data_IF_174428293787
#
_entry.id   IF_174428293787
#
_cell.length_a   1.000
_cell.length_b   1.000
_cell.length_c   1.000
_cell.angle_alpha   90.00
_cell.angle_beta   90.00
_cell.angle_gamma   90.00
#
_symmetry.space_group_name_H-M   'P 1'
#
loop_
_entity.id
_entity.type
_entity.pdbx_description
1 polymer ?
#
# COMPACT_ATOMS: atom_id res chain seq x y z
N UNK A 1 -11.27 33.07 11.46
CA UNK A 1 -10.53 31.98 11.17
C UNK A 1 -11.26 31.76 10.72
N UNK A 2 -10.39 32.26 9.29
CA UNK A 2 -10.94 31.58 7.81
C UNK A 2 -11.21 29.55 7.87
N UNK A 3 -12.39 29.03 8.30
CA UNK A 3 -12.08 27.37 8.56
C UNK A 3 -11.75 27.10 6.99
N UNK A 4 -11.18 26.30 6.76
CA UNK A 4 -10.25 25.34 5.69
C UNK A 4 -11.93 24.80 5.25
N UNK A 5 -12.13 24.86 3.79
CA UNK A 5 -13.26 24.00 3.21
C UNK A 5 -12.29 23.10 2.82
N UNK A 6 -13.12 21.85 3.32
CA UNK A 6 -12.54 20.32 2.91
C UNK A 6 -13.59 20.16 1.94
N UNK A 7 -13.47 19.73 0.62
CA UNK A 7 -14.24 18.72 -0.24
C UNK A 7 -13.83 17.70 -0.21
N UNK A 8 -14.29 16.15 0.03
CA UNK A 8 -14.24 15.17 -0.30
C UNK A 8 -15.01 14.47 -1.46
N UNK A 9 -13.92 14.03 -2.20
CA UNK A 9 -14.67 13.49 -3.59
C UNK A 9 -15.36 11.98 -3.31
N UNK A 10 -16.66 11.94 -3.86
CA UNK A 10 -17.09 10.93 -4.13
C UNK A 10 -16.72 9.90 -4.97
N UNK A 11 -16.10 10.20 -6.22
CA UNK A 11 -15.33 9.59 -7.16
C UNK A 11 -15.42 8.21 -7.41
N UNK A 12 -15.07 7.87 -6.32
CA UNK A 12 -14.96 6.20 -6.45
C UNK A 12 -15.01 5.43 -5.42
N UNK A 13 -16.14 4.24 -6.08
CA UNK A 13 -17.38 3.73 -5.97
C UNK A 13 -16.32 2.34 -5.69
N UNK A 14 -15.26 2.54 -6.19
CA UNK A 14 -13.98 1.33 -6.68
C UNK A 14 -12.52 1.21 -6.04
N UNK A 15 -12.69 2.36 -5.10
CA UNK A 15 -11.29 2.61 -4.08
C UNK A 15 -11.27 1.19 -3.00
N UNK A 16 -10.79 0.93 -2.96
CA UNK A 16 -10.46 -0.20 -1.89
C UNK A 16 -10.42 0.67 -1.33
N UNK A 17 -11.49 0.01 0.26
CA UNK A 17 -12.03 0.64 1.82
C UNK A 17 -10.55 1.20 2.30
N UNK A 18 -9.48 0.48 1.79
CA UNK A 18 -8.29 1.36 2.83
C UNK A 18 -8.11 2.72 2.68
N UNK A 19 -8.22 3.19 1.10
CA UNK A 19 -8.27 4.67 0.75
C UNK A 19 -9.20 5.87 1.42
N UNK A 20 -10.67 4.98 1.44
CA UNK A 20 -11.44 5.60 1.70
C UNK A 20 -11.59 6.20 3.07
N UNK A 21 -11.69 7.35 3.42
CA UNK A 21 -11.40 8.02 4.74
C UNK A 21 -12.79 7.71 5.60
N UNK A 22 -12.46 6.91 6.73
CA UNK A 22 -13.45 6.47 7.63
C UNK A 22 -13.75 6.95 8.62
N UNK A 23 -13.36 8.52 8.49
CA UNK A 23 -14.17 10.00 9.27
C UNK A 23 -14.83 10.95 8.26
N UNK A 24 -16.09 11.11 8.84
CA UNK A 24 -16.83 12.32 8.11
C UNK A 24 -17.14 13.07 9.58
N UNK A 25 -17.10 14.29 8.60
CA UNK A 25 -16.52 15.40 10.01
C UNK A 25 -17.97 16.74 9.64
N UNK A 26 -19.05 17.22 10.08
CA UNK A 26 -19.89 17.67 9.76
C UNK A 26 -19.79 18.98 8.89
N UNK A 27 -18.61 19.32 9.29
CA UNK A 27 -18.18 20.91 8.45
C UNK A 27 -17.45 20.39 6.22
N UNK A 28 -17.71 18.94 6.49
CA UNK A 28 -16.97 18.74 5.16
C UNK A 28 -18.15 18.96 4.54
N UNK A 29 -17.97 19.35 3.39
CA UNK A 29 -18.59 18.95 1.60
C UNK A 29 -17.77 17.79 0.81
N UNK A 30 -18.97 17.37 0.33
CA UNK A 30 -18.97 15.88 -0.43
C UNK A 30 -19.10 16.33 -2.10
N UNK A 31 -18.21 16.26 -3.10
CA UNK A 31 -18.52 16.04 -4.21
C UNK A 31 -19.23 15.49 -4.68
N UNK A 32 -20.10 15.57 -5.81
CA UNK A 32 -20.94 14.60 -6.21
C UNK A 32 -21.31 14.65 -7.90
N UNK A 33 -20.96 13.85 -8.83
CA UNK A 33 -20.74 13.76 -9.95
C UNK A 33 -21.40 12.75 -10.45
N UNK A 34 -22.49 12.82 -11.59
CA UNK A 34 -23.72 11.94 -12.13
C UNK A 34 -24.11 11.31 -11.19
N UNK A 35 -24.25 9.69 -10.99
CA UNK A 35 -25.05 9.17 -10.23
C UNK A 35 -24.17 8.93 -9.32
N UNK A 36 -23.44 9.11 -8.76
CA UNK A 36 -22.71 9.28 -7.08
C UNK A 36 -23.61 9.27 -6.16
N UNK A 37 -23.79 7.90 -5.23
CA UNK A 37 -24.66 7.80 -4.09
C UNK A 37 -24.87 9.03 -3.05
N UNK A 38 -25.90 9.73 -2.76
CA UNK A 38 -25.83 10.72 -2.44
C UNK A 38 -25.53 9.78 -0.40
N UNK A 39 -24.73 10.79 0.52
CA UNK A 39 -24.49 10.22 1.28
C UNK A 39 -25.41 10.69 2.83
N UNK A 40 -24.64 10.43 3.65
CA UNK A 40 -25.58 10.31 4.76
C UNK A 40 -26.46 11.74 4.88
N UNK A 41 -27.69 11.64 5.88
CA UNK A 41 -28.52 12.62 6.50
C UNK A 41 -27.02 14.32 6.79
N UNK A 42 -26.36 13.95 7.48
CA UNK A 42 -25.53 15.11 7.77
C UNK A 42 -24.38 15.59 6.87
N UNK A 43 -24.69 14.83 5.64
CA UNK A 43 -23.10 15.50 4.44
C UNK A 43 -23.86 16.68 3.80
N UNK A 44 -22.83 17.64 3.74
CA UNK A 44 -22.83 18.67 2.60
C UNK A 44 -22.95 18.43 1.19
N UNK A 45 -23.74 17.92 0.69
CA UNK A 45 -23.82 17.42 -1.00
C UNK A 45 -23.06 18.67 -1.78
N UNK A 46 -22.17 18.46 -2.76
CA UNK A 46 -21.62 19.69 -3.72
C UNK A 46 -21.73 18.94 -4.95
N UNK A 47 -22.81 19.29 -5.63
CA UNK A 47 -22.75 19.14 -7.59
C UNK A 47 -22.20 19.73 -7.98
N UNK A 48 -21.67 19.03 -9.03
CA UNK A 48 -20.52 19.38 -10.26
C UNK A 48 -21.12 20.67 -10.87
N UNK A 49 -22.05 20.07 -11.06
CA UNK A 49 -23.26 21.81 -11.86
C UNK A 49 -22.97 22.96 -10.69
N UNK A 50 -23.23 22.49 -9.95
CA UNK A 50 -23.17 24.13 -8.71
C UNK A 50 -21.83 24.81 -8.61
N UNK A 51 -20.46 24.10 -9.18
CA UNK A 51 -19.33 24.47 -9.21
C UNK A 51 -19.10 25.46 -10.78
N UNK A 52 -17.71 26.55 -10.32
CA UNK A 52 -16.82 26.96 -11.50
C UNK A 52 -15.97 26.86 -10.64
N UNK A 53 -14.90 26.74 -11.89
CA UNK A 53 -13.74 26.56 -12.02
C UNK A 53 -12.98 27.94 -12.28
N UNK A 54 -12.06 28.67 -11.67
CA UNK A 54 -11.62 30.07 -12.36
C UNK A 54 -10.15 30.08 -11.98
N UNK A 55 -9.64 31.23 -12.79
CA UNK A 55 -8.52 31.98 -12.59
C UNK A 55 -8.56 33.16 -11.68
N UNK A 56 -7.74 32.64 -10.58
CA UNK A 56 -7.28 33.94 -9.87
C UNK A 56 -6.11 34.44 -9.56
N UNK A 57 -5.68 35.24 -8.76
CA UNK A 57 -4.48 35.93 -8.36
C UNK A 57 -3.77 34.68 -7.39
N UNK A 58 -3.02 34.12 -8.11
CA UNK A 58 -2.58 32.89 -7.06
C UNK A 58 -2.98 31.60 -7.23
N UNK A 59 -3.61 30.83 -8.70
CA UNK A 59 -3.72 30.00 -9.22
C UNK A 59 -5.62 29.71 -9.61
N UNK A 60 -5.58 28.39 -9.77
CA UNK A 60 -7.04 27.96 -9.70
C UNK A 60 -7.59 27.82 -8.74
N UNK A 61 -9.50 28.69 -8.98
CA UNK A 61 -10.06 28.35 -7.64
C UNK A 61 -11.26 27.89 -8.26
N UNK A 62 -11.77 26.88 -7.25
CA UNK A 62 -13.08 26.15 -7.32
C UNK A 62 -13.86 27.30 -6.07
N UNK A 63 -15.62 27.05 -7.14
CA UNK A 63 -16.46 27.76 -5.95
C UNK A 63 -17.58 27.54 -6.33
N UNK A 64 -18.77 27.54 -5.48
CA UNK A 64 -20.46 27.52 -5.90
C UNK A 64 -20.61 28.74 -6.14
N UNK A 65 -21.89 28.34 -7.72
CA UNK A 65 -22.41 29.76 -8.27
C UNK A 65 -22.72 30.45 -7.30
N UNK A 66 -23.02 30.56 -6.20
CA UNK A 66 -23.71 31.22 -5.58
C UNK A 66 -22.57 32.47 -4.58
N UNK A 67 -20.95 31.52 -4.61
CA UNK A 67 -20.21 32.38 -4.02
C UNK A 67 -19.96 31.97 -2.46
N UNK A 68 -20.78 31.22 -1.83
CA UNK A 68 -20.40 30.67 -0.23
C UNK A 68 -19.23 29.90 -0.18
N UNK A 69 -19.40 28.95 -1.48
CA UNK A 69 -17.88 27.63 -0.91
C UNK A 69 -17.15 28.06 -1.74
N UNK A 70 -15.77 28.26 -1.67
CA UNK A 70 -14.34 28.31 -2.13
C UNK A 70 -13.34 27.62 -1.61
N UNK A 71 -12.77 26.85 -2.57
CA UNK A 71 -11.72 26.10 -1.89
C UNK A 71 -10.50 25.84 -3.55
N UNK A 72 -9.95 24.63 -3.57
CA UNK A 72 -8.62 24.93 -3.76
C UNK A 72 -9.24 23.50 -5.03
N UNK A 73 -9.26 23.26 -6.57
CA UNK A 73 -9.73 22.63 -7.17
C UNK A 73 -9.21 21.96 -7.58
N UNK A 74 -7.81 21.13 -6.79
CA UNK A 74 -7.42 19.67 -6.56
C UNK A 74 -7.97 19.04 -5.46
N UNK A 75 -9.04 19.72 -4.39
CA UNK A 75 -9.37 18.72 -3.34
C UNK A 75 -10.72 17.50 -4.43
N UNK A 76 -11.26 18.20 -5.70
CA UNK A 76 -11.98 17.29 -6.37
C UNK A 76 -11.65 16.49 -6.47
N UNK A 77 -10.47 16.01 -6.22
CA UNK A 77 -9.60 14.97 -7.15
C UNK A 77 -8.41 14.16 -6.05
N UNK A 78 -8.48 14.79 -4.70
CA UNK A 78 -7.60 14.20 -3.67
C UNK A 78 -7.65 12.32 -3.66
N UNK A 79 -9.07 12.41 -3.95
CA UNK A 79 -9.02 10.47 -3.30
C UNK A 79 -8.29 10.08 -4.48
N UNK A 80 -8.33 10.18 -5.98
CA UNK A 80 -7.63 9.82 -7.15
C UNK A 80 -6.23 10.34 -6.97
N UNK A 81 -6.03 11.20 -6.69
CA UNK A 81 -4.24 11.72 -6.12
C UNK A 81 -3.65 10.84 -5.54
N UNK A 82 -4.32 10.48 -4.40
CA UNK A 82 -4.29 9.62 -3.55
C UNK A 82 -3.94 8.01 -3.60
N UNK A 83 -4.92 7.57 -4.22
CA UNK A 83 -4.61 6.33 -5.24
C UNK A 83 -3.12 5.88 -5.82
N UNK A 84 -3.29 7.08 -6.71
CA UNK A 84 -2.17 6.97 -8.17
C UNK A 84 -0.83 6.98 -6.48
N UNK A 85 -0.98 7.87 -6.04
CA UNK A 85 0.50 8.29 -4.97
C UNK A 85 0.54 6.87 -4.56
N UNK A 86 -0.21 5.80 -3.67
CA UNK A 86 -0.37 5.12 -3.20
C UNK A 86 0.16 4.05 -4.43
N UNK A 87 -0.14 3.94 -5.62
CA UNK A 87 0.59 2.59 -5.90
C UNK A 87 1.69 3.00 -6.82
N UNK A 88 2.47 4.54 -6.43
CA UNK A 88 3.71 4.68 -6.70
C UNK A 88 4.70 4.05 -5.75
N UNK A 89 4.39 3.93 -4.56
CA UNK A 89 5.03 4.09 -3.04
C UNK A 89 5.96 2.71 -3.46
N UNK A 90 5.36 1.44 -4.55
CA UNK A 90 5.91 0.51 -4.24
C UNK A 90 6.72 0.53 -5.46
N UNK A 91 6.88 1.37 -6.22
CA UNK A 91 8.09 2.26 -6.96
C UNK A 91 8.64 2.76 -7.09
N UNK A 92 9.06 3.71 -5.66
CA UNK A 92 9.89 5.15 -6.11
C UNK A 92 11.41 4.67 -6.09
N UNK A 93 11.69 3.23 -6.59
CA UNK A 93 13.06 3.33 -6.69
C UNK A 93 12.98 2.28 -8.30
N UNK A 94 13.80 2.69 -9.31
CA UNK A 94 14.03 1.97 -10.37
C UNK A 94 14.00 0.33 -9.95
N UNK A 95 13.48 -0.21 -10.82
CA UNK A 95 13.34 -2.06 -10.60
C UNK A 95 14.84 -2.08 -10.82
N UNK A 96 15.16 -3.05 -9.34
CA UNK A 96 16.53 -3.78 -9.30
C UNK A 96 16.37 -5.44 -8.68
N UNK A 97 17.84 -6.07 -8.58
CA UNK A 97 17.75 -6.80 -8.15
C UNK A 97 17.35 -7.13 -6.68
N UNK A 98 18.00 -5.74 -6.05
CA UNK A 98 18.05 -5.48 -4.28
C UNK A 98 17.84 -3.96 -4.25
N UNK A 99 16.83 -3.86 -3.69
CA UNK A 99 16.42 -2.06 -3.38
C UNK A 99 16.48 -2.10 -1.74
N UNK A 100 17.61 -1.02 -1.42
CA UNK A 100 17.39 -0.72 0.20
C UNK A 100 16.32 -0.33 0.69
N UNK A 101 16.16 -0.58 1.75
CA UNK A 101 15.09 -0.12 2.99
C UNK A 101 14.63 1.59 2.39
N UNK A 102 13.81 2.43 2.25
CA UNK A 102 13.45 3.09 2.02
C UNK A 102 12.83 4.19 3.76
N UNK A 103 13.53 4.96 4.15
CA UNK A 103 12.64 5.75 5.19
C UNK A 103 12.95 7.12 5.39
N UNK A 104 12.11 7.63 5.82
CA UNK A 104 11.94 9.03 6.10
C UNK A 104 11.90 9.55 7.84
N UNK A 105 13.07 9.87 8.50
CA UNK A 105 13.17 9.56 9.83
C UNK A 105 12.85 8.01 10.57
N UNK A 106 11.94 7.81 11.71
CA UNK A 106 11.64 6.82 11.48
C UNK A 106 10.39 5.96 11.38
N UNK A 107 9.86 6.63 9.65
CA UNK A 107 8.68 5.74 9.40
C UNK A 107 9.66 4.80 8.00
N UNK A 108 9.02 3.88 7.82
CA UNK A 108 9.75 3.09 6.81
C UNK A 108 8.73 3.30 5.90
N UNK A 109 9.21 3.62 4.28
CA UNK A 109 8.40 4.61 3.17
C UNK A 109 8.33 2.52 2.25
N UNK A 110 9.12 2.29 2.11
CA UNK A 110 9.47 1.09 1.90
C UNK A 110 10.73 0.15 2.04
N UNK A 111 10.01 -0.97 2.20
CA UNK A 111 10.69 -2.24 2.83
C UNK A 111 11.81 -2.56 2.21
N UNK A 112 13.11 -3.13 2.36
CA UNK A 112 14.10 -3.88 1.35
C UNK A 112 13.81 -5.12 0.99
N UNK A 113 13.62 -4.68 -0.13
CA UNK A 113 13.44 -5.67 -1.51
C UNK A 113 14.42 -6.71 -2.63
N UNK A 114 14.25 -8.06 -2.53
CA UNK A 114 14.72 -8.41 -3.96
C UNK A 114 14.16 -9.21 -4.36
N UNK A 115 14.68 -9.07 -5.64
CA UNK A 115 13.75 -9.73 -6.77
C UNK A 115 14.30 -10.48 -7.96
N UNK A 116 14.15 -11.77 -7.82
CA UNK A 116 14.36 -12.82 -8.67
C UNK A 116 13.36 -13.45 -10.26
N UNK A 117 14.45 -14.01 -11.19
CA UNK A 117 13.96 -14.49 -12.40
C UNK A 117 13.60 -16.03 -11.47
N UNK A 118 12.08 -16.57 -11.60
CA UNK A 118 11.59 -18.21 -11.24
C UNK A 118 13.13 -19.25 -11.67
N UNK A 119 13.57 -18.65 -13.07
CA UNK A 119 14.74 -19.79 -13.47
C UNK A 119 15.94 -20.00 -12.99
N UNK A 120 16.13 -18.77 -11.53
CA UNK A 120 17.23 -18.60 -10.97
C UNK A 120 17.17 -19.30 -9.52
N UNK A 121 16.39 -20.23 -9.62
CA UNK A 121 15.78 -20.15 -8.13
C UNK A 121 15.87 -22.10 -7.61
N UNK A 122 16.90 -22.53 -8.25
CA UNK A 122 16.88 -23.69 -8.88
C UNK A 122 16.78 -24.68 -7.18
N UNK A 123 16.82 -24.29 -6.27
CA UNK A 123 16.55 -25.05 -5.22
C UNK A 123 15.03 -25.78 -5.28
N UNK A 124 14.01 -24.45 -6.22
CA UNK A 124 12.99 -25.48 -6.30
C UNK A 124 12.75 -26.73 -6.60
N UNK A 125 13.57 -27.04 -7.61
CA UNK A 125 13.91 -28.29 -8.64
C UNK A 125 14.43 -29.47 -7.71
N UNK A 126 14.93 -29.14 -6.31
CA UNK A 126 15.11 -30.26 -5.82
C UNK A 126 14.15 -30.71 -5.62
N UNK A 127 14.69 -32.22 -5.31
CA UNK A 127 13.47 -34.10 -5.73
C UNK A 127 13.33 -33.95 -4.11
N UNK A 128 14.06 -34.31 -3.18
CA UNK A 128 14.55 -34.51 -1.85
C UNK A 128 14.56 -33.33 -0.86
N UNK A 129 13.29 -33.70 0.00
CA UNK A 129 12.71 -32.12 1.14
C UNK A 129 14.55 -32.09 1.73
N UNK A 130 14.77 -32.87 2.30
CA UNK A 130 16.15 -32.33 2.87
C UNK A 130 17.27 -31.74 2.43
N UNK A 131 17.86 -32.36 1.12
CA UNK A 131 18.31 -31.46 0.30
C UNK A 131 18.25 -29.94 -0.32
N UNK A 132 16.74 -30.28 -0.55
CA UNK A 132 15.83 -28.90 -0.58
C UNK A 132 16.05 -27.75 0.04
N UNK A 133 15.14 -27.95 1.64
CA UNK A 133 15.43 -26.93 2.56
C UNK A 133 17.67 -26.87 2.87
N UNK A 134 18.10 -27.68 2.58
CA UNK A 134 19.64 -26.85 2.53
C UNK A 134 20.14 -25.71 1.44
N UNK A 135 19.50 -26.26 0.26
CA UNK A 135 20.09 -25.87 -0.55
C UNK A 135 19.00 -24.44 -0.81
N UNK A 136 17.85 -24.25 -0.50
CA UNK A 136 17.33 -22.81 0.04
C UNK A 136 18.08 -22.04 1.06
N UNK A 137 18.32 -22.83 2.37
CA UNK A 137 19.23 -21.68 3.32
C UNK A 137 20.63 -21.68 2.64
N UNK A 138 20.94 -21.97 1.90
CA UNK A 138 22.67 -21.86 1.30
C UNK A 138 22.18 -20.66 0.49
N UNK A 139 21.09 -20.72 -0.41
CA UNK A 139 20.81 -19.96 -1.73
C UNK A 139 20.43 -18.18 -0.58
N UNK A 140 19.50 -18.32 0.15
CA UNK A 140 19.27 -17.31 0.82
C UNK A 140 19.90 -16.84 1.57
N UNK A 141 21.37 -17.21 2.55
CA UNK A 141 22.32 -16.79 2.73
C UNK A 141 23.49 -16.68 1.39
N UNK A 142 23.35 -16.94 0.40
CA UNK A 142 24.27 -15.74 -0.60
C UNK A 142 24.02 -15.00 -0.93
N UNK A 143 22.74 -14.62 -0.97
CA UNK A 143 22.04 -13.32 -1.40
C UNK A 143 21.60 -12.24 -0.55
N UNK A 144 22.17 -13.04 0.83
CA UNK A 144 22.30 -11.76 2.32
C UNK A 144 20.68 -11.77 2.74
N UNK A 145 20.05 -12.66 2.44
CA UNK A 145 18.61 -12.22 2.95
C UNK A 145 17.90 -12.76 4.46
N UNK A 146 17.65 -12.00 4.89
CA UNK A 146 17.15 -12.24 6.53
C UNK A 146 16.13 -13.24 6.57
N UNK A 147 15.87 -13.65 7.34
CA UNK A 147 15.12 -15.48 8.21
C UNK A 147 13.65 -15.15 7.61
N UNK A 148 13.08 -14.45 8.09
CA UNK A 148 11.91 -13.63 8.03
C UNK A 148 11.78 -13.00 6.89
N UNK A 149 11.02 -13.29 5.44
CA UNK A 149 10.54 -12.20 4.61
C UNK A 149 9.11 -12.68 4.27
N UNK A 150 8.50 -12.49 3.37
CA UNK A 150 7.20 -12.04 2.35
C UNK A 150 7.87 -12.14 1.37
N UNK A 151 7.42 -13.37 0.54
CA UNK A 151 7.83 -13.49 -1.47
C UNK A 151 6.01 -13.14 -1.96
N UNK A 152 6.12 -12.69 -3.01
CA UNK A 152 5.10 -12.62 -3.76
C UNK A 152 5.61 -13.35 -5.50
N UNK A 153 4.62 -13.88 -6.06
CA UNK A 153 5.09 -14.12 -7.34
C UNK A 153 3.70 -13.72 -8.08
N UNK A 154 4.19 -13.44 -9.34
CA UNK A 154 3.64 -12.47 -10.06
C UNK A 154 1.76 -13.56 -10.21
N UNK A 155 1.90 -14.64 -10.06
CA UNK A 155 0.45 -15.41 -9.97
C UNK A 155 -0.07 -15.26 -8.79
N UNK A 156 0.30 -14.93 -7.41
CA UNK A 156 -0.63 -14.60 -6.54
C UNK A 156 -0.75 -13.44 -5.74
N UNK A 157 -1.89 -13.05 -5.41
CA UNK A 157 -2.28 -12.06 -5.27
C UNK A 157 -1.78 -11.23 -4.08
N UNK A 158 -1.80 -12.04 -2.93
CA UNK A 158 -1.06 -11.25 -1.64
C UNK A 158 0.30 -11.94 -1.33
N UNK A 159 1.09 -11.34 -0.84
CA UNK A 159 2.83 -11.72 0.15
C UNK A 159 2.54 -13.14 0.67
N UNK A 160 3.03 -13.68 0.53
CA UNK A 160 2.94 -15.02 1.91
C UNK A 160 4.00 -15.17 2.19
N UNK A 161 3.98 -15.36 3.67
CA UNK A 161 5.08 -15.56 4.83
C UNK A 161 6.11 -16.45 4.31
N UNK A 162 7.28 -16.35 4.85
CA UNK A 162 8.50 -17.33 4.69
C UNK A 162 9.35 -16.97 5.67
N UNK A 163 9.53 -18.17 6.39
CA UNK A 163 10.39 -18.33 7.28
C UNK A 163 11.95 -19.64 6.94
N UNK A 164 12.92 -19.04 7.14
CA UNK A 164 13.77 -19.76 5.52
C UNK A 164 14.18 -20.81 7.09
N UNK A 165 14.29 -20.74 8.17
CA UNK A 165 14.27 -22.31 9.05
C UNK A 165 13.09 -22.64 9.25
N UNK A 166 12.23 -22.92 8.20
CA UNK A 166 10.95 -23.59 8.59
C UNK A 166 11.12 -24.64 7.73
N UNK A 167 11.24 -25.85 7.24
CA UNK A 167 11.20 -26.82 6.10
C UNK A 167 10.12 -26.64 5.33
N UNK A 168 9.08 -26.74 6.09
CA UNK A 168 7.34 -26.31 5.70
C UNK A 168 7.38 -25.05 5.17
N UNK A 169 7.62 -24.19 5.74
CA UNK A 169 7.76 -22.53 4.71
C UNK A 169 8.15 -22.95 3.64
N UNK A 170 9.63 -23.23 3.70
CA UNK A 170 10.24 -23.55 2.32
C UNK A 170 9.86 -24.16 1.57
N UNK A 171 9.15 -25.54 1.51
CA UNK A 171 8.38 -26.41 0.60
C UNK A 171 7.68 -25.38 0.28
N UNK A 172 6.71 -24.89 0.45
CA UNK A 172 5.41 -23.95 0.06
C UNK A 172 6.09 -23.29 -0.77
N UNK A 173 7.25 -22.33 -0.21
CA UNK A 173 7.98 -21.69 -1.19
C UNK A 173 8.51 -22.00 -2.39
N UNK A 174 9.40 -23.06 -2.15
CA UNK A 174 9.29 -23.79 -3.41
C UNK A 174 8.22 -24.24 -4.72
N UNK A 175 7.43 -24.74 -3.94
CA UNK A 175 5.92 -25.30 -4.71
C UNK A 175 5.36 -23.90 -6.11
N UNK A 176 5.19 -22.85 -4.99
CA UNK A 176 5.02 -21.28 -5.77
C UNK A 176 6.34 -20.88 -7.23
N UNK A 177 7.43 -20.93 -6.23
CA UNK A 177 8.79 -21.08 -7.31
C UNK A 177 8.48 -21.70 -8.82
N UNK A 178 8.02 -22.91 -8.22
CA UNK A 178 7.91 -24.10 -9.79
C UNK A 178 6.68 -23.99 -10.42
N UNK A 179 5.67 -23.22 -9.62
CA UNK A 179 3.98 -22.90 -10.53
C UNK A 179 5.09 -21.88 -11.53
N UNK A 180 5.99 -20.84 -10.80
CA UNK A 180 6.18 -19.67 -11.51
C UNK A 180 7.00 -20.13 -12.60
N UNK A 181 7.68 -21.01 -12.29
CA UNK A 181 9.11 -21.76 -13.47
C UNK A 181 8.05 -22.43 -14.88
N UNK A 182 7.17 -22.93 -14.12
CA UNK A 182 6.39 -23.18 -15.25
C UNK A 182 5.26 -22.19 -16.15
N UNK A 183 4.99 -21.26 -15.70
CA UNK A 183 3.97 -20.04 -16.33
C UNK A 183 5.39 -19.23 -17.15
N UNK A 184 6.50 -19.56 -16.74
CA UNK A 184 7.45 -18.90 -17.37
C UNK A 184 9.10 -18.73 -16.75
N UNK A 185 10.56 -18.68 -16.76
CA UNK A 185 11.44 -18.69 -16.67
C UNK A 185 12.18 -17.33 -16.04
N UNK A 186 11.51 -16.48 -16.81
CA UNK A 186 11.26 -15.15 -16.39
C UNK A 186 10.53 -14.37 -15.91
N UNK A 187 9.42 -15.07 -15.33
CA UNK A 187 8.36 -14.69 -14.37
C UNK A 187 9.09 -14.14 -13.11
N UNK A 188 8.57 -12.80 -12.40
CA UNK A 188 9.59 -12.12 -10.84
C UNK A 188 8.76 -13.49 -9.90
N UNK A 189 10.24 -13.46 -8.92
CA UNK A 189 9.42 -14.27 -7.61
C UNK A 189 10.39 -12.82 -7.07
N UNK A 190 8.97 -11.59 -6.46
CA UNK A 190 9.86 -10.85 -5.28
C UNK A 190 9.87 -11.26 -3.67
N UNK A 191 10.51 -11.06 -2.78
CA UNK A 191 10.99 -10.93 -1.75
C UNK A 191 11.12 -10.06 -0.96
N UNK A 192 10.28 -9.35 0.43
CA UNK A 192 11.06 -8.19 1.01
C UNK A 192 10.54 -8.60 2.32
N UNK A 193 11.69 -7.88 3.04
CA UNK A 193 11.52 -7.90 4.86
C UNK A 193 10.53 -8.10 5.49
N UNK A 194 10.67 -9.11 6.62
CA UNK A 194 9.37 -8.86 7.81
C UNK A 194 9.94 -7.32 8.30
N UNK A 195 8.55 -6.69 8.48
CA UNK A 195 8.76 -5.36 9.21
C UNK A 195 7.67 -5.16 9.54
N UNK A 196 6.77 -4.98 10.89
CA UNK A 196 8.28 -5.52 11.93
C UNK A 196 8.81 -6.76 11.85
N UNK A 197 9.59 -6.63 12.58
CA UNK A 197 10.41 -8.05 12.79
C UNK A 197 9.93 -8.60 14.65
N UNK A 198 10.09 -9.76 14.80
CA UNK A 198 9.38 -10.22 16.01
C UNK A 198 9.64 -9.59 17.00
N UNK A 199 11.22 -9.25 17.38
CA UNK A 199 11.56 -8.25 18.16
C UNK A 199 11.10 -6.71 18.16
N UNK A 200 10.26 -5.95 16.85
CA UNK A 200 9.61 -5.18 17.34
C UNK A 200 8.66 -5.05 17.44
N UNK A 201 7.66 -6.04 17.37
CA UNK A 201 6.07 -6.26 17.72
C UNK A 201 6.16 -5.37 19.33
N UNK A 202 5.68 -4.76 19.52
CA UNK A 202 5.30 -3.68 20.75
C UNK A 202 4.06 -3.76 21.07
N UNK A 203 2.74 -4.30 20.35
CA UNK A 203 1.24 -4.50 21.57
C UNK A 203 1.58 -6.02 22.12
N UNK A 204 1.22 -5.33 23.73
CA UNK A 204 0.87 -6.60 24.03
C UNK A 204 -0.72 -6.49 24.60
N UNK A 205 -0.78 -7.54 24.89
CA UNK A 205 -2.29 -7.76 26.37
C UNK A 205 -2.07 -7.87 27.66
N UNK A 206 -2.85 -7.71 28.60
CA UNK A 206 -2.51 -7.92 30.28
C UNK A 206 -1.78 -9.33 30.59
N UNK A 207 -1.77 -10.09 29.61
CA UNK A 207 -1.34 -11.78 29.96
C UNK A 207 0.35 -11.50 29.57
N UNK A 208 0.90 -10.36 28.71
CA UNK A 208 2.15 -10.15 28.42
C UNK A 208 2.60 -10.82 27.02
N UNK A 209 1.78 -11.23 26.70
CA UNK A 209 1.42 -11.71 25.07
C UNK A 209 1.67 -10.74 23.96
N UNK A 210 2.00 -11.15 23.09
CA UNK A 210 2.62 -10.13 21.83
C UNK A 210 2.52 -10.08 20.34
N UNK A 211 1.49 -9.06 19.99
CA UNK A 211 0.64 -9.09 18.56
C UNK A 211 1.03 -8.31 17.65
N UNK A 212 1.17 -8.51 16.31
CA UNK A 212 1.21 -7.81 15.50
C UNK A 212 -0.03 -6.88 15.23
N UNK A 213 0.07 -5.73 14.95
CA UNK A 213 -0.95 -4.55 14.73
C UNK A 213 -0.53 -3.93 13.67
N UNK A 214 -1.78 -3.09 13.12
CA UNK A 214 -1.71 -1.96 12.27
C UNK A 214 -2.44 -0.71 12.84
N UNK A 215 -2.38 0.26 13.06
CA UNK A 215 -3.33 1.63 12.89
C UNK A 215 -3.40 1.98 11.52
N UNK A 216 -4.43 2.50 11.83
CA UNK A 216 -5.60 3.56 11.01
C UNK A 216 -5.44 4.41 11.61
N UNK A 217 -4.77 5.72 10.88
CA UNK A 217 -5.10 7.38 11.17
C UNK A 217 -5.67 8.08 10.17
N UNK A 218 -6.14 8.98 10.23
CA UNK A 218 -6.62 9.77 9.35
C UNK A 218 -5.74 11.21 10.12
N UNK A 219 -5.62 12.46 9.41
CA UNK A 219 -4.66 13.08 9.83
C UNK A 219 -5.41 14.28 9.09
N UNK A 220 -5.90 15.48 9.68
CA UNK A 220 -6.20 16.70 9.42
C UNK A 220 -5.64 17.84 9.77
N UNK A 221 -4.68 17.95 8.19
CA UNK A 221 -3.97 19.67 8.53
C UNK A 221 -4.78 20.31 8.36
N UNK A 222 -4.82 21.32 9.39
CA UNK A 222 -5.27 22.42 10.42
C UNK A 222 -5.12 23.94 9.96
N UNK A 223 -3.58 23.96 9.15
CA UNK A 223 -2.64 25.03 8.75
C UNK A 223 -2.12 25.01 7.21
N UNK A 224 -3.10 26.55 6.93
CA UNK A 224 -2.46 27.20 5.53
C UNK A 224 -2.98 28.21 5.44
#
# INVERSE_FOLDING_TARGET
>A
MDTKTVVVPQLLQQAPRRVTPGLGLPAWHYFQFADDQPGGPEERPLPAGALVVEEAAGGLRARTRDGRVIFHPIDLFGSYLSAECSALIGSLLEPARHLPRVTFDDVVISRERWCFAAGELDFAEVQDPEERFLALRRWAKSCGLPRFCFFKVEIERKPCYLDFDSPISGDIFARFVRAARKAGSAVKVSLSEMAPRLDQVWLRDAADNLYTCELRLAALDQGA
#
